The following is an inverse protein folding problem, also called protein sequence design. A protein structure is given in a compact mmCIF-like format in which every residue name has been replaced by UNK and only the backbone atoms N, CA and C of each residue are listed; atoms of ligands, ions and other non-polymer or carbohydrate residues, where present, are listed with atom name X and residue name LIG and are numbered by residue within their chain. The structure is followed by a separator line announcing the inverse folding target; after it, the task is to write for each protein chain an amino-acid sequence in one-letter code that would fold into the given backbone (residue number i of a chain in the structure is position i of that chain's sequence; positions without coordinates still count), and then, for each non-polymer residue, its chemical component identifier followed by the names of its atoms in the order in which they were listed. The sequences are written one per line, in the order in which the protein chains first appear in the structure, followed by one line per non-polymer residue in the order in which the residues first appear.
data_IF_235583449004
#
_entry.id   IF_235583449004
#
_cell.length_a   1.000
_cell.length_b   1.000
_cell.length_c   1.000
_cell.angle_alpha   90.00
_cell.angle_beta   90.00
_cell.angle_gamma   90.00
#
_symmetry.space_group_name_H-M   'P 1'
#
loop_
_entity.id
_entity.type
_entity.pdbx_description
1 polymer ?
#
# COMPACT_ATOMS: atom_id res chain seq x y z
N UNK A 1 -16.13 -11.17 4.05
CA UNK A 1 -15.42 -10.76 2.48
C UNK A 1 -13.77 -11.29 2.90
N UNK A 2 -13.53 -11.35 1.95
CA UNK A 2 -11.96 -12.22 1.66
C UNK A 2 -10.94 -11.39 2.55
N UNK A 3 -10.97 -10.50 2.95
CA UNK A 3 -10.05 -9.72 3.99
C UNK A 3 -9.88 -10.64 5.07
N UNK A 4 -11.71 -10.59 5.65
CA UNK A 4 -11.80 -11.32 6.62
C UNK A 4 -11.68 -13.04 6.98
N UNK A 5 -11.16 -13.40 5.95
CA UNK A 5 -11.53 -14.73 5.64
C UNK A 5 -9.93 -15.29 6.15
N UNK A 6 -8.71 -14.50 6.18
CA UNK A 6 -7.35 -14.80 6.56
C UNK A 6 -7.31 -15.57 7.93
N UNK A 7 -8.51 -15.12 9.06
CA UNK A 7 -8.77 -16.05 9.89
C UNK A 7 -8.85 -17.55 10.15
N UNK A 8 -9.29 -18.15 8.88
CA UNK A 8 -9.19 -19.59 8.41
C UNK A 8 -7.59 -20.09 7.89
N UNK A 9 -6.83 -19.12 7.56
CA UNK A 9 -5.56 -19.51 6.81
C UNK A 9 -4.72 -19.48 8.09
N UNK A 10 -4.65 -18.24 9.29
CA UNK A 10 -4.15 -18.30 10.39
C UNK A 10 -4.12 -19.99 11.17
N UNK A 11 -5.19 -19.80 11.34
CA UNK A 11 -5.95 -21.53 12.01
C UNK A 11 -5.21 -22.89 11.08
N UNK A 12 -5.29 -22.83 9.91
CA UNK A 12 -4.57 -23.66 9.02
C UNK A 12 -2.87 -24.01 9.38
N UNK A 13 -2.20 -22.74 9.44
CA UNK A 13 -1.07 -22.21 9.78
C UNK A 13 -0.38 -22.78 11.01
N UNK A 14 -1.40 -22.50 11.99
CA UNK A 14 -1.32 -23.11 13.59
C UNK A 14 -1.18 -24.66 13.37
N UNK A 15 -2.33 -25.17 13.03
CA UNK A 15 -2.31 -26.84 12.98
C UNK A 15 -1.73 -27.31 12.15
N UNK A 16 -0.62 -26.69 11.10
CA UNK A 16 0.43 -27.43 10.44
C UNK A 16 1.88 -27.56 10.94
N UNK A 17 1.86 -26.29 11.78
CA UNK A 17 3.52 -25.99 12.70
C UNK A 17 4.44 -26.18 11.90
N UNK A 18 4.65 -25.69 10.85
CA UNK A 18 5.21 -26.29 9.72
C UNK A 18 5.77 -24.96 9.01
N UNK A 19 4.98 -23.59 8.88
CA UNK A 19 5.41 -22.60 7.96
C UNK A 19 6.50 -21.68 8.37
N UNK A 20 7.41 -21.26 8.11
CA UNK A 20 8.23 -20.21 8.40
C UNK A 20 8.35 -19.13 8.55
N UNK A 21 6.96 -19.07 7.37
CA UNK A 21 6.90 -17.03 7.52
C UNK A 21 5.38 -17.01 6.93
N UNK A 22 4.90 -16.16 7.35
CA UNK A 22 3.16 -15.71 6.74
C UNK A 22 3.16 -14.34 6.40
N UNK A 23 2.57 -14.03 5.53
CA UNK A 23 2.52 -12.44 4.97
C UNK A 23 1.06 -12.59 4.80
N UNK A 24 0.36 -11.89 5.69
CA UNK A 24 -0.93 -11.77 5.42
C UNK A 24 -1.25 -10.53 4.10
N UNK A 25 -2.61 -10.56 3.63
CA UNK A 25 -2.84 -9.24 3.04
C UNK A 25 -2.83 -7.50 3.25
N UNK A 26 -1.65 -7.40 2.99
CA UNK A 26 -0.81 -6.26 3.48
C UNK A 26 -1.17 -4.98 2.52
N UNK A 27 -0.07 -5.46 1.46
CA UNK A 27 0.20 -4.03 0.25
C UNK A 27 -0.25 -2.88 0.00
N UNK A 28 -0.44 -2.51 1.28
CA UNK A 28 -0.60 -1.26 1.33
C UNK A 28 -0.40 -0.29 2.54
N UNK A 29 -1.15 0.67 2.86
CA UNK A 29 -0.88 1.39 3.62
C UNK A 29 -0.68 0.98 4.95
N UNK A 30 0.20 1.22 6.22
CA UNK A 30 0.43 0.51 7.22
C UNK A 30 -0.54 0.83 8.50
N UNK A 31 -1.59 -0.25 8.75
CA UNK A 31 -2.24 -0.27 9.52
C UNK A 31 -2.59 0.00 10.45
N UNK A 32 -1.64 0.17 11.25
CA UNK A 32 -1.46 0.52 13.13
C UNK A 32 -1.17 2.37 12.61
N UNK A 33 -0.79 2.96 11.80
CA UNK A 33 -0.39 4.35 11.61
C UNK A 33 -0.96 5.02 10.83
N UNK A 34 -2.09 5.08 11.05
CA UNK A 34 -3.68 5.20 10.22
C UNK A 34 -4.17 6.43 11.12
N UNK A 35 -4.27 8.37 10.12
CA UNK A 35 -5.90 9.16 10.42
C UNK A 35 -6.69 8.83 9.76
N UNK A 36 -7.29 7.56 9.08
CA UNK A 36 -7.87 7.42 7.79
C UNK A 36 -9.84 7.76 8.59
N UNK A 37 -10.67 8.47 8.05
CA UNK A 37 -11.88 7.50 8.42
C UNK A 37 -12.06 7.24 7.34
N UNK A 38 -14.05 7.16 7.78
CA UNK A 38 -14.71 6.10 7.30
C UNK A 38 -15.12 6.83 5.81
N UNK A 39 -15.31 5.28 5.05
CA UNK A 39 -15.34 3.59 5.43
C UNK A 39 -13.96 3.24 5.12
N UNK A 40 -12.88 3.85 4.57
CA UNK A 40 -11.39 3.48 5.01
C UNK A 40 -10.87 2.94 6.34
N UNK A 41 -11.82 3.15 7.18
CA UNK A 41 -10.99 3.30 8.84
C UNK A 41 -11.44 1.63 8.95
N UNK A 42 -13.06 1.14 8.50
CA UNK A 42 -13.69 -0.25 8.68
C UNK A 42 -12.30 -0.92 8.32
N UNK A 43 -12.06 -1.02 6.67
CA UNK A 43 -11.42 -1.73 6.37
C UNK A 43 -10.05 -2.02 6.67
N UNK A 44 -9.34 -0.46 7.46
CA UNK A 44 -7.92 -0.73 7.94
C UNK A 44 -8.26 -1.20 9.52
N UNK A 45 -9.09 -1.25 10.47
CA UNK A 45 -9.55 -2.13 11.25
C UNK A 45 -9.82 -4.04 10.82
N UNK A 46 -10.14 -4.13 9.70
CA UNK A 46 -10.00 -5.81 9.97
C UNK A 46 -8.40 -6.33 9.83
N UNK A 47 -7.92 -5.63 9.24
CA UNK A 47 -6.41 -5.72 8.83
C UNK A 47 -5.57 -5.90 10.20
N UNK A 48 -5.78 -5.03 10.37
CA UNK A 48 -5.14 -4.41 12.20
C UNK A 48 -5.64 -5.67 13.23
N UNK A 49 -6.89 -6.10 12.90
CA UNK A 49 -7.28 -7.60 13.74
C UNK A 49 -6.67 -8.91 13.40
N UNK A 50 -6.42 -8.61 11.64
CA UNK A 50 -5.40 -9.91 11.59
C UNK A 50 -4.26 -9.75 12.08
N UNK A 51 -3.48 -9.11 11.97
CA UNK A 51 -2.20 -9.04 12.88
C UNK A 51 -2.03 -9.41 14.29
N UNK A 52 -3.14 -8.78 14.55
CA UNK A 52 -3.22 -8.87 16.39
C UNK A 52 -3.58 -10.49 16.40
N UNK A 53 -4.47 -11.25 15.48
CA UNK A 53 -4.43 -12.70 15.54
C UNK A 53 -3.29 -13.33 15.08
N UNK A 54 -2.65 -12.49 14.41
CA UNK A 54 -1.31 -13.55 13.84
C UNK A 54 -0.15 -13.92 15.04
N UNK A 55 -0.25 -12.13 15.58
CA UNK A 55 0.45 -12.41 16.93
C UNK A 55 0.59 -12.95 17.68
N UNK A 56 -1.04 -13.22 17.90
CA UNK A 56 -1.77 -14.04 19.05
C UNK A 56 -0.86 -15.18 19.15
N UNK A 57 -1.13 -15.64 17.91
CA UNK A 57 -0.87 -17.12 17.69
C UNK A 57 0.50 -17.46 17.74
N UNK A 58 1.44 -16.26 17.64
CA UNK A 58 3.09 -16.40 17.60
C UNK A 58 3.54 -17.31 16.42
N UNK A 59 2.49 -16.57 15.51
CA UNK A 59 3.03 -17.14 13.99
C UNK A 59 4.29 -16.36 13.13
N UNK A 60 5.27 -16.75 13.10
CA UNK A 60 6.46 -16.41 12.48
C UNK A 60 5.94 -15.10 10.74
N UNK A 61 6.11 -13.84 11.18
CA UNK A 61 5.09 -12.93 9.94
C UNK A 61 6.35 -12.22 9.41
N UNK A 62 5.79 -11.56 8.49
CA UNK A 62 6.21 -10.28 7.73
C UNK A 62 5.27 -9.12 7.15
N UNK A 63 5.14 -8.38 7.56
CA UNK A 63 3.85 -7.06 7.29
C UNK A 63 4.38 -6.14 6.19
N UNK A 64 3.58 -6.52 4.78
CA UNK A 64 4.47 -5.74 3.82
C UNK A 64 3.47 -4.16 3.69
N UNK A 65 4.38 -3.08 4.26
CA UNK A 65 3.70 -1.83 3.77
C UNK A 65 4.43 -1.41 2.30
N UNK A 66 3.58 -1.27 1.29
CA UNK A 66 3.85 -1.21 -0.15
C UNK A 66 3.87 -0.03 -0.43
N UNK A 67 2.76 0.81 0.27
CA UNK A 67 2.25 2.21 -0.11
C UNK A 67 1.05 1.75 -1.16
N UNK A 68 1.23 2.70 -2.15
CA UNK A 68 0.50 2.99 -3.43
C UNK A 68 0.96 2.40 -4.69
N UNK A 69 0.24 1.73 -5.29
CA UNK A 69 0.43 1.00 -6.11
C UNK A 69 0.73 2.30 -7.74
N UNK A 70 1.54 1.60 -8.68
CA UNK A 70 1.73 2.74 -9.41
C UNK A 70 0.71 2.49 -10.57
N UNK A 71 0.43 1.42 -11.19
CA UNK A 71 -0.57 1.07 -12.08
C UNK A 71 -1.86 1.31 -11.23
N UNK A 72 -2.45 1.30 -10.28
CA UNK A 72 -3.50 2.07 -9.56
C UNK A 72 -3.70 3.45 -9.77
N UNK A 73 -2.66 4.51 -9.32
CA UNK A 73 -2.84 5.72 -9.05
C UNK A 73 -2.09 6.13 -10.28
N UNK A 74 -1.26 5.94 -11.54
CA UNK A 74 -0.89 6.80 -12.42
C UNK A 74 -1.73 6.87 -13.37
N UNK A 75 -2.26 5.71 -13.75
CA UNK A 75 -3.18 5.88 -15.26
C UNK A 75 -4.48 6.50 -15.02
N UNK A 76 -4.97 6.91 -14.10
CA UNK A 76 -6.05 8.39 -14.01
C UNK A 76 -5.73 9.47 -13.02
N UNK A 77 -3.93 9.51 -12.62
CA UNK A 77 -3.60 10.37 -11.54
C UNK A 77 -4.43 10.61 -10.73
N UNK A 78 -4.84 9.74 -10.02
CA UNK A 78 -5.83 9.55 -8.59
C UNK A 78 -7.26 10.54 -8.63
N UNK A 79 -7.25 10.73 -10.39
CA UNK A 79 -8.73 11.46 -10.46
C UNK A 79 -9.90 10.24 -10.61
N UNK A 80 -10.91 10.41 -9.79
CA UNK A 80 -12.12 9.95 -10.05
C UNK A 80 -12.91 9.77 -11.06
N UNK A 81 -13.03 8.72 -11.53
CA UNK A 81 -13.91 8.19 -13.07
C UNK A 81 -12.96 8.73 -13.91
N UNK A 82 -11.71 8.79 -13.96
CA UNK A 82 -10.94 8.78 -14.94
C UNK A 82 -10.40 7.54 -15.34
N UNK A 83 -10.13 7.57 -16.60
CA UNK A 83 -9.41 6.38 -17.72
C UNK A 83 -8.18 6.52 -18.15
N UNK A 84 -8.03 7.67 -18.11
CA UNK A 84 -6.29 8.05 -18.86
C UNK A 84 -5.67 9.27 -17.44
N UNK A 85 -4.59 9.93 -17.40
CA UNK A 85 -4.15 11.30 -16.87
C UNK A 85 -4.78 12.51 -17.48
N UNK A 86 -5.67 13.38 -17.20
CA UNK A 86 -5.89 14.67 -17.29
C UNK A 86 -5.48 15.31 -18.29
N UNK A 87 -5.72 16.19 -18.91
CA UNK A 87 -4.77 17.11 -19.70
C UNK A 87 -5.58 18.51 -19.78
N UNK A 88 -6.83 18.58 -18.75
CA UNK A 88 -7.36 19.85 -19.08
C UNK A 88 -7.52 20.15 -17.26
N UNK A 89 -7.89 19.70 -16.65
CA UNK A 89 -8.03 19.80 -15.13
C UNK A 89 -7.89 18.82 -14.37
N UNK A 90 -7.42 19.09 -13.10
CA UNK A 90 -6.89 18.25 -12.14
C UNK A 90 -8.15 18.70 -10.54
N UNK A 91 -8.02 17.88 -10.25
CA UNK A 91 -8.58 18.02 -8.74
C UNK A 91 -7.52 18.02 -7.84
N UNK A 92 -7.03 18.59 -7.08
CA UNK A 92 -6.11 18.66 -5.96
C UNK A 92 -6.58 18.05 -4.62
N UNK A 93 -6.69 16.93 -3.94
CA UNK A 93 -7.15 16.71 -2.45
C UNK A 93 -6.28 17.62 -1.08
N UNK A 94 -6.96 18.76 -0.68
CA UNK A 94 -5.97 19.25 0.36
C UNK A 94 -5.07 20.65 -0.11
N UNK A 95 -3.78 20.76 -0.21
CA UNK A 95 -3.15 21.86 0.03
C UNK A 95 -1.71 20.66 -1.32
N UNK A 96 -2.20 19.45 -1.46
CA UNK A 96 -1.25 18.75 -2.56
C UNK A 96 0.54 18.79 -1.73
N UNK A 97 0.50 19.06 -1.12
CA UNK A 97 2.18 19.12 -0.09
C UNK A 97 2.21 17.55 0.38
N UNK A 98 1.08 16.70 0.93
CA UNK A 98 1.71 15.63 1.68
C UNK A 98 2.69 14.38 0.48
N UNK A 99 3.28 14.28 1.20
CA UNK A 99 4.53 12.77 -0.07
C UNK A 99 3.53 11.66 0.40
N UNK A 100 3.06 10.70 -0.86
CA UNK A 100 3.33 9.87 -0.85
C UNK A 100 4.47 8.73 -1.73
N UNK A 101 4.14 7.64 -1.73
CA UNK A 101 5.14 6.51 -2.04
C UNK A 101 4.88 6.14 -3.34
N UNK A 102 4.92 5.68 -4.68
CA UNK A 102 4.48 5.26 -5.86
C UNK A 102 5.39 4.08 -6.51
N UNK A 103 4.86 2.78 -5.86
CA UNK A 103 5.43 1.77 -6.11
C UNK A 103 5.35 0.96 -7.52
N UNK A 104 5.62 0.95 -8.49
CA UNK A 104 5.50 -0.18 -9.43
C UNK A 104 5.31 -1.76 -8.76
N UNK A 105 3.68 -2.17 -9.06
CA UNK A 105 3.87 -3.84 -8.32
C UNK A 105 4.87 -4.77 -8.73
N UNK A 106 5.55 -4.77 -10.00
CA UNK A 106 6.51 -5.96 -10.17
C UNK A 106 7.64 -5.57 -8.87
N UNK A 107 7.86 -4.46 -8.49
CA UNK A 107 9.11 -4.22 -7.38
C UNK A 107 8.60 -4.82 -6.25
N UNK A 108 7.08 -3.97 -6.15
CA UNK A 108 6.17 -4.84 -4.75
C UNK A 108 6.70 -6.68 -4.49
N UNK A 109 6.48 -7.02 -5.48
CA UNK A 109 6.55 -8.66 -5.45
C UNK A 109 7.56 -8.89 -5.58
N UNK A 110 9.10 -8.52 -6.01
CA UNK A 110 10.42 -8.22 -5.77
C UNK A 110 10.74 -8.16 -4.56
N UNK A 111 10.56 -7.05 -3.77
CA UNK A 111 11.17 -7.03 -2.31
C UNK A 111 10.22 -8.17 -1.71
N UNK A 112 8.62 -8.48 -1.66
CA UNK A 112 8.21 -9.13 -0.68
C UNK A 112 8.78 -10.25 -1.07
N UNK A 113 9.51 -10.96 -2.20
CA UNK A 113 10.17 -12.06 -2.30
C UNK A 113 11.56 -12.50 -1.64
N UNK A 114 12.14 -11.04 -1.65
CA UNK A 114 13.67 -11.36 -1.39
C UNK A 114 13.38 -10.84 0.56
N UNK A 115 12.25 -10.89 0.93
CA UNK A 115 11.93 -10.82 2.30
C UNK A 115 11.35 -11.74 3.04
N UNK A 116 11.14 -13.06 2.23
CA UNK A 116 10.54 -14.42 2.72
C UNK A 116 11.81 -14.78 3.54
N UNK A 117 12.61 -15.11 3.17
CA UNK A 117 14.03 -15.74 4.12
C UNK A 117 15.24 -14.66 4.84
N UNK A 118 14.42 -13.26 4.53
CA UNK A 118 15.63 -12.45 5.11
C UNK A 118 15.21 -12.29 6.70
N UNK A 119 16.09 -13.03 7.55
CA UNK A 119 16.19 -13.08 9.40
C UNK A 119 15.34 -11.15 9.39
N UNK A 120 16.11 -10.28 9.15
CA UNK A 120 15.99 -8.94 9.14
C UNK A 120 14.45 -8.71 9.47
N UNK A 121 13.81 -9.23 8.27
CA UNK A 121 11.88 -9.32 8.43
C UNK A 121 10.58 -9.94 9.11
N UNK A 122 11.73 -10.93 9.77
CA UNK A 122 11.30 -11.81 10.95
C UNK A 122 10.31 -11.16 11.76
N UNK A 123 9.34 -11.22 12.33
CA UNK A 123 8.16 -10.39 13.37
C UNK A 123 8.29 -8.92 12.99
N UNK A 124 8.72 -8.49 11.50
CA UNK A 124 8.72 -7.01 11.84
C UNK A 124 7.84 -6.61 10.03
N UNK A 125 7.83 -5.08 10.42
CA UNK A 125 6.87 -4.47 9.11
C UNK A 125 8.17 -3.72 7.97
N UNK A 126 8.08 -4.39 6.67
CA UNK A 126 8.88 -3.92 6.02
C UNK A 126 7.88 -2.96 5.03
N UNK A 127 8.69 -1.61 5.16
CA UNK A 127 8.13 -0.59 4.44
C UNK A 127 8.86 -0.75 3.21
N UNK A 128 8.07 -0.45 2.12
CA UNK A 128 9.04 -0.29 0.84
C UNK A 128 8.46 1.42 0.45
N UNK A 129 9.92 2.30 1.12
CA UNK A 129 9.74 4.00 0.55
C UNK A 129 11.00 4.10 -0.68
N UNK A 130 11.15 3.41 -1.61
CA UNK A 130 12.82 4.16 -2.69
C UNK A 130 12.29 5.60 -2.80
N UNK A 131 13.35 6.05 -2.27
CA UNK A 131 13.56 7.86 -2.31
C UNK A 131 13.23 8.52 -3.73
N UNK A 132 13.53 7.62 -4.47
CA UNK A 132 13.14 8.24 -5.95
C UNK A 132 11.55 7.95 -6.25
N UNK A 133 10.61 7.61 -5.38
CA UNK A 133 9.17 7.08 -5.44
C UNK A 133 8.14 8.20 -4.54
N UNK A 134 8.89 9.31 -4.10
CA UNK A 134 8.49 10.19 -2.70
C UNK A 134 7.83 11.21 -3.64
N UNK A 135 6.79 11.56 -3.67
CA UNK A 135 6.12 12.48 -4.83
C UNK A 135 5.20 12.94 -3.70
N UNK A 136 5.01 14.76 -4.02
CA UNK A 136 3.87 15.15 -3.94
C UNK A 136 2.72 14.88 -4.40
N UNK A 137 1.53 15.26 -4.92
CA UNK A 137 0.73 15.61 -5.36
C UNK A 137 0.74 16.37 -6.39
N UNK A 138 1.20 17.79 -5.71
CA UNK A 138 2.02 19.14 -7.07
C UNK A 138 3.01 18.58 -7.58
N UNK A 139 4.02 17.92 -6.72
CA UNK A 139 4.66 17.02 -7.66
C UNK A 139 4.72 16.37 -8.87
N UNK A 140 3.73 15.44 -8.66
CA UNK A 140 3.15 14.46 -9.63
C UNK A 140 2.72 15.03 -10.75
N UNK A 141 1.53 16.53 -10.39
CA UNK A 141 1.01 17.19 -11.41
C UNK A 141 1.81 17.75 -12.25
N UNK A 142 3.04 18.67 -11.56
CA UNK A 142 3.72 19.13 -12.50
C UNK A 142 4.89 18.26 -13.34
N UNK A 143 5.30 17.21 -12.83
CA UNK A 143 6.02 16.02 -13.74
C UNK A 143 4.99 15.40 -14.91
N UNK A 144 4.10 15.33 -14.84
CA UNK A 144 2.93 15.44 -15.82
C UNK A 144 2.60 16.69 -16.60
N UNK A 145 1.99 17.69 -16.54
CA UNK A 145 2.51 18.87 -17.19
C UNK A 145 3.65 19.35 -17.47
N UNK A 146 5.00 18.88 -17.51
CA UNK A 146 6.00 19.13 -17.88
C UNK A 146 6.43 17.76 -19.70
N UNK A 147 5.61 16.23 -19.00
CA UNK A 147 4.82 15.10 -19.99
C UNK A 147 4.83 15.92 -21.28
N UNK A 148 3.10 16.68 -20.85
CA UNK A 148 2.27 16.91 -22.21
C UNK A 148 2.53 17.95 -22.33
N UNK A 149 3.28 19.13 -21.82
CA UNK A 149 3.57 20.44 -22.85
C UNK A 149 2.44 21.26 -22.29
N UNK A 150 1.91 21.08 -21.30
CA UNK A 150 0.76 21.88 -20.67
C UNK A 150 0.27 21.98 -19.31
N UNK A 151 -0.02 23.33 -18.77
CA UNK A 151 -0.40 23.52 -17.46
C UNK A 151 -1.64 22.91 -17.20
N UNK A 152 -2.39 22.22 -16.26
CA UNK A 152 -3.67 22.14 -16.05
C UNK A 152 -4.32 22.81 -15.06
N UNK A 153 -5.26 23.49 -15.59
CA UNK A 153 -6.84 24.07 -14.54
C UNK A 153 -6.76 23.37 -13.24
N UNK A 154 -6.53 24.29 -11.99
CA UNK A 154 -6.29 23.02 -10.60
C UNK A 154 -7.39 23.60 -9.73
N UNK A 155 -8.81 22.36 -9.80
CA UNK A 155 -9.24 22.49 -8.88
C UNK A 155 -9.83 21.75 -7.53
#
# INVERSE_FOLDING_TARGET
SQLADQDKIIAAIKEAGNIKRFFPSEFGNDVDRTNAVEPARSVFGVKAKIRRAVEAEGIPHTYVSSNSFAGYVLPSLAQPGATAPPRDKVAILGDGIAKAVLNKEEDIATYTIKAVDDPRTLNKILYIRPPNNIYSFNELVALWEKKIGKTLDKI
#
